data_IF_205572739694
#
_entry.id   IF_205572739694
#
_cell.length_a   1.000
_cell.length_b   1.000
_cell.length_c   1.000
_cell.angle_alpha   90.00
_cell.angle_beta   90.00
_cell.angle_gamma   90.00
#
_symmetry.space_group_name_H-M   'P 1'
#
loop_
_entity.id
_entity.type
_entity.pdbx_description
1 polymer ?
#
# COMPACT_ATOMS: atom_id res chain seq x y z
N UNK A 1 21.19 6.45 13.72
CA UNK A 1 21.69 8.15 13.28
C UNK A 1 20.83 8.53 12.51
N UNK A 2 20.94 10.19 12.20
CA UNK A 2 20.24 10.63 11.25
C UNK A 2 21.57 10.95 10.01
N UNK A 3 20.98 10.59 8.92
CA UNK A 3 21.42 10.54 8.08
C UNK A 3 20.92 12.08 6.82
N UNK A 4 22.01 12.75 6.17
CA UNK A 4 21.12 13.25 4.86
C UNK A 4 20.33 12.70 3.93
N UNK A 5 19.83 11.44 4.08
CA UNK A 5 19.03 10.66 3.61
C UNK A 5 17.74 10.27 4.55
N UNK A 6 17.84 10.32 5.68
CA UNK A 6 16.49 10.24 6.19
C UNK A 6 15.53 10.57 6.40
N UNK A 7 15.30 12.38 5.94
CA UNK A 7 14.04 12.78 5.58
C UNK A 7 13.49 12.15 4.15
N UNK A 8 14.73 11.97 3.05
CA UNK A 8 14.07 11.16 1.97
C UNK A 8 13.21 9.67 1.76
N UNK A 9 13.85 9.03 2.92
CA UNK A 9 12.83 7.99 2.98
C UNK A 9 11.73 8.23 4.03
N UNK A 10 11.75 8.87 4.47
CA UNK A 10 10.62 9.51 5.61
C UNK A 10 9.63 9.58 4.50
N UNK A 11 9.99 10.66 3.32
CA UNK A 11 9.04 11.13 2.04
C UNK A 11 8.45 10.21 1.47
N UNK A 12 9.54 9.41 0.77
CA UNK A 12 9.01 8.01 0.07
C UNK A 12 8.43 7.57 0.92
N UNK A 13 8.36 7.04 2.02
CA UNK A 13 7.65 5.64 3.05
C UNK A 13 6.12 6.93 3.20
N UNK A 14 5.78 7.77 3.03
CA UNK A 14 4.32 8.31 3.16
C UNK A 14 4.27 8.43 2.14
N UNK A 15 4.44 8.45 0.47
CA UNK A 15 3.93 7.79 -0.83
C UNK A 15 3.68 6.62 -0.78
N UNK A 16 4.27 5.72 -0.34
CA UNK A 16 3.85 4.31 -0.36
C UNK A 16 2.40 3.76 0.51
N UNK A 17 2.48 4.48 1.71
CA UNK A 17 1.55 4.36 2.48
C UNK A 17 0.25 4.98 1.86
N UNK A 18 0.62 6.10 1.57
CA UNK A 18 -1.07 6.66 0.68
C UNK A 18 -1.36 5.92 -0.70
N UNK A 19 -0.49 5.31 -0.94
CA UNK A 19 -0.84 4.63 -2.25
C UNK A 19 -1.28 2.94 -2.61
N UNK A 20 -1.00 2.87 -0.49
CA UNK A 20 -1.59 1.73 -0.13
C UNK A 20 -2.82 1.68 0.51
N UNK A 21 -2.98 2.80 1.12
CA UNK A 21 -4.52 3.23 1.35
C UNK A 21 -5.54 3.62 0.48
N UNK A 22 -5.03 4.06 -1.00
CA UNK A 22 -5.49 3.96 -2.37
C UNK A 22 -6.16 2.52 -2.34
N UNK A 23 -4.73 1.73 -2.74
CA UNK A 23 -5.21 0.45 -2.66
C UNK A 23 -6.49 -0.34 -1.69
N UNK A 24 -5.98 -0.30 -0.27
CA UNK A 24 -7.05 -0.58 -0.06
C UNK A 24 -8.99 -0.21 0.13
N UNK A 25 -8.70 1.54 -0.06
CA UNK A 25 -10.54 2.25 -0.12
C UNK A 25 -11.12 1.52 -1.59
N UNK A 26 -10.34 1.15 -3.02
CA UNK A 26 -10.71 0.42 -4.06
C UNK A 26 -10.92 -0.94 -3.75
N UNK A 27 -10.39 -1.52 -2.65
CA UNK A 27 -10.64 -2.92 -2.59
C UNK A 27 -12.15 -2.92 -1.90
N UNK A 28 -12.00 -1.85 -0.93
CA UNK A 28 -13.58 -2.11 0.06
C UNK A 28 -14.78 -1.52 -1.10
N UNK A 29 -14.54 -0.65 -2.19
CA UNK A 29 -15.30 -0.02 -2.99
C UNK A 29 -15.74 -1.47 -4.01
N UNK A 30 -14.65 -2.95 -4.43
CA UNK A 30 -14.91 -3.67 -5.25
C UNK A 30 -15.59 -4.82 -4.39
N UNK A 31 -15.15 -4.99 -3.16
CA UNK A 31 -16.32 -5.80 -2.09
C UNK A 31 -17.90 -5.17 -1.85
N UNK A 32 -17.95 -3.98 -1.98
CA UNK A 32 -19.54 -3.76 -1.64
C UNK A 32 -20.18 -3.57 -3.23
N UNK A 33 -19.43 -3.07 -4.45
CA UNK A 33 -20.00 -3.34 -5.69
C UNK A 33 -20.75 -4.81 -5.88
N UNK A 34 -19.80 -5.68 -5.50
CA UNK A 34 -19.53 -7.31 -5.68
C UNK A 34 -20.90 -7.50 -4.73
N UNK A 35 -21.42 -7.17 -3.55
CA UNK A 35 -22.42 -7.57 -2.93
C UNK A 35 -23.58 -6.81 -3.46
N UNK A 36 -23.36 -5.53 -3.78
CA UNK A 36 -24.87 -5.03 -4.36
C UNK A 36 -24.78 -5.88 -5.51
N UNK A 37 -24.43 -6.41 -6.43
CA UNK A 37 -24.54 -7.37 -7.28
C UNK A 37 -25.32 -8.72 -7.40
N UNK A 38 -24.81 -9.60 -6.11
CA UNK A 38 -25.17 -10.62 -5.53
C UNK A 38 -26.41 -10.58 -4.83
N UNK A 39 -26.89 -9.13 -4.37
CA UNK A 39 -28.20 -8.76 -3.52
C UNK A 39 -28.98 -8.68 -4.91
N UNK A 40 -29.05 -8.50 -5.92
CA UNK A 40 -29.50 -7.79 -7.26
C UNK A 40 -29.96 -9.24 -7.92
N UNK A 41 -28.32 -9.92 -8.29
CA UNK A 41 -28.78 -11.49 -8.70
C UNK A 41 -30.08 -12.23 -7.61
N UNK A 42 -29.56 -12.15 -6.87
CA UNK A 42 -30.74 -12.93 -5.65
C UNK A 42 -32.12 -12.81 -6.15
N UNK A 43 -32.03 -11.53 -5.79
CA UNK A 43 -33.84 -11.12 -6.26
C UNK A 43 -33.91 -11.25 -7.36
N UNK A 44 -33.98 -11.06 -8.59
CA UNK A 44 -33.81 -11.38 -9.53
C UNK A 44 -34.21 -13.03 -9.90
N UNK A 45 -33.28 -13.99 -9.33
CA UNK A 45 -33.92 -15.31 -8.80
C UNK A 45 -35.31 -15.71 -8.31
N UNK A 46 -35.38 -14.79 -7.43
CA UNK A 46 -36.78 -15.02 -6.76
C UNK A 46 -38.08 -14.20 -7.47
N UNK A 47 -37.48 -13.30 -8.36
CA UNK A 47 -38.95 -13.13 -9.60
C UNK A 47 -39.78 -14.08 -9.91
N UNK A 48 -40.90 -14.71 -10.16
CA UNK A 48 -41.94 -15.68 -10.35
C UNK A 48 -42.50 -14.80 -11.60
N UNK A 49 -42.09 -15.76 -12.67
CA UNK A 49 -43.65 -15.42 -13.73
C UNK A 49 -44.98 -15.83 -13.78
N UNK A 50 -45.73 -14.35 -13.63
CA UNK A 50 -47.44 -15.04 -13.73
C UNK A 50 -47.53 -16.43 -14.60
N UNK A 51 -48.01 -17.20 -14.04
CA UNK A 51 -48.62 -18.39 -14.46
C UNK A 51 -50.38 -18.46 -15.10
N UNK A 52 -51.02 -17.25 -14.97
CA UNK A 52 -52.32 -16.98 -15.01
C UNK A 52 -52.30 -15.67 -14.95
N UNK A 53 -53.13 -15.06 -15.34
CA UNK A 53 -53.77 -13.65 -15.33
C UNK A 53 -53.59 -12.59 -17.11
N UNK A 54 -54.02 -11.38 -16.67
CA UNK A 54 -54.49 -10.43 -17.58
C UNK A 54 -52.69 -9.98 -18.04
N UNK A 55 -52.60 -10.46 -19.00
CA UNK A 55 -51.60 -9.90 -20.54
C UNK A 55 -51.24 -8.87 -20.01
N UNK A 56 -51.77 -7.59 -19.78
CA UNK A 56 -50.89 -6.64 -18.51
C UNK A 56 -49.97 -6.92 -17.80
N UNK A 57 -50.16 -7.79 -16.76
CA UNK A 57 -49.33 -8.57 -15.61
C UNK A 57 -47.92 -8.86 -16.32
N UNK A 58 -48.18 -9.69 -17.77
CA UNK A 58 -47.26 -10.26 -18.26
C UNK A 58 -46.60 -9.11 -18.62
N UNK A 59 -46.53 -8.31 -19.45
CA UNK A 59 -46.00 -6.81 -19.39
C UNK A 59 -45.24 -6.43 -18.56
N UNK A 60 -45.59 -5.83 -17.57
CA UNK A 60 -44.96 -5.51 -15.70
C UNK A 60 -43.79 -6.36 -16.06
N UNK A 61 -44.03 -7.72 -15.76
CA UNK A 61 -42.94 -8.71 -15.22
C UNK A 61 -42.01 -8.97 -16.34
N UNK A 62 -42.52 -8.57 -17.51
CA UNK A 62 -41.42 -8.47 -18.95
C UNK A 62 -40.52 -6.89 -18.45
N UNK A 63 -40.98 -6.18 -18.32
CA UNK A 63 -40.17 -4.77 -18.01
C UNK A 63 -39.18 -4.92 -16.69
N UNK A 64 -39.97 -4.96 -15.75
CA UNK A 64 -39.08 -5.52 -14.36
C UNK A 64 -38.19 -6.66 -14.54
N UNK A 65 -38.18 -7.73 -15.18
CA UNK A 65 -36.80 -8.58 -15.72
C UNK A 65 -36.16 -7.52 -16.16
N UNK A 66 -36.28 -7.03 -17.60
CA UNK A 66 -35.42 -6.13 -18.04
C UNK A 66 -34.28 -5.23 -17.40
N UNK A 67 -35.31 -4.25 -16.91
CA UNK A 67 -35.04 -3.51 -16.00
C UNK A 67 -33.75 -3.91 -14.24
N UNK A 68 -34.10 -5.12 -14.03
CA UNK A 68 -33.41 -5.90 -13.50
C UNK A 68 -32.18 -6.67 -13.97
N UNK A 69 -32.07 -7.06 -15.10
CA UNK A 69 -30.88 -7.14 -16.09
C UNK A 69 -29.91 -5.99 -16.47
N UNK A 70 -30.74 -4.89 -16.80
CA UNK A 70 -30.14 -3.96 -17.37
C UNK A 70 -29.02 -3.34 -15.96
N UNK A 71 -29.82 -3.43 -15.02
CA UNK A 71 -29.35 -2.52 -13.58
C UNK A 71 -27.67 -3.65 -12.90
N UNK A 72 -28.08 -5.17 -13.47
CA UNK A 72 -26.82 -5.89 -12.92
C UNK A 72 -25.96 -5.57 -14.02
N UNK A 73 -26.22 -5.89 -15.39
CA UNK A 73 -25.03 -5.16 -16.48
C UNK A 73 -24.01 -4.14 -16.12
N UNK A 74 -25.27 -3.15 -15.83
CA UNK A 74 -24.50 -1.51 -15.52
C UNK A 74 -23.30 -1.64 -14.25
N UNK A 75 -23.63 -2.37 -13.29
CA UNK A 75 -22.83 -2.61 -11.95
C UNK A 75 -21.59 -3.74 -12.50
N UNK A 76 -21.85 -4.50 -13.46
CA UNK A 76 -20.85 -5.61 -13.53
C UNK A 76 -20.03 -4.61 -14.31
N UNK A 77 -20.54 -3.53 -15.19
CA UNK A 77 -19.60 -2.64 -15.96
C UNK A 77 -18.31 -1.42 -14.63
N UNK A 78 -19.52 -0.95 -14.09
CA UNK A 78 -18.87 -0.28 -12.89
C UNK A 78 -17.86 -0.95 -12.58
N UNK A 79 -18.33 -2.56 -12.00
CA UNK A 79 -17.12 -3.35 -11.13
C UNK A 79 -15.73 -3.68 -12.16
N UNK A 80 -16.27 -3.85 -13.11
CA UNK A 80 -14.89 -4.35 -14.41
C UNK A 80 -14.60 -2.78 -14.22
N UNK A 81 -14.42 -1.42 -14.07
CA UNK A 81 -14.03 -0.30 -13.76
C UNK A 81 -12.76 -0.35 -12.53
N UNK A 82 -14.00 -0.31 -11.81
CA UNK A 82 -12.86 -0.52 -10.17
C UNK A 82 -11.43 -1.75 -9.90
N UNK A 83 -12.50 -2.62 -10.78
CA UNK A 83 -11.12 -3.75 -11.00
C UNK A 83 -9.69 -3.09 -12.18
N UNK A 84 -10.01 -2.85 -12.99
CA UNK A 84 -9.01 -1.83 -13.70
C UNK A 84 -8.43 -0.79 -13.03
N UNK A 85 -8.89 -0.10 -11.79
CA UNK A 85 -8.02 1.30 -11.36
C UNK A 85 -7.51 0.51 -10.43
N UNK A 86 -8.07 -1.06 -9.71
CA UNK A 86 -7.07 -2.07 -9.19
C UNK A 86 -5.28 -2.45 -9.81
N UNK A 87 -5.33 -2.63 -10.82
CA UNK A 87 -4.42 -2.83 -11.17
C UNK A 87 -3.70 -1.62 -11.29
N UNK A 88 -3.89 -0.53 -12.22
CA UNK A 88 -3.48 1.08 -11.85
C UNK A 88 -2.95 1.12 -11.12
N UNK A 89 -3.62 1.03 -10.00
CA UNK A 89 -3.24 1.70 -8.55
C UNK A 89 -2.23 0.51 -8.20
N UNK A 90 -1.80 -1.04 -8.02
CA UNK A 90 -0.89 -1.72 -8.15
C UNK A 90 0.48 -1.45 -8.40
N UNK A 91 0.16 -0.87 -9.58
CA UNK A 91 1.73 -0.88 -10.84
C UNK A 91 2.25 1.19 -9.91
N UNK A 92 1.60 1.69 -9.61
CA UNK A 92 2.01 2.99 -9.08
C UNK A 92 2.29 2.45 -7.46
N UNK A 93 1.62 2.03 -6.82
CA UNK A 93 2.52 1.46 -5.33
C UNK A 93 3.89 0.98 -5.68
N UNK A 94 4.06 -0.26 -6.18
CA UNK A 94 5.13 -1.13 -6.59
C UNK A 94 6.58 0.30 -7.40
N UNK A 95 5.73 1.34 -8.08
CA UNK A 95 6.58 2.06 -8.09
C UNK A 95 7.11 2.93 -7.20
N UNK A 96 6.16 3.77 -6.50
CA UNK A 96 6.71 4.23 -4.98
C UNK A 96 7.24 3.29 -3.94
N UNK A 97 7.17 1.83 -3.99
CA UNK A 97 7.57 1.06 -3.40
C UNK A 97 9.09 0.80 -3.85
N UNK A 98 9.52 1.07 -4.96
CA UNK A 98 10.81 0.84 -5.60
C UNK A 98 11.84 1.81 -5.28
N UNK A 99 11.21 2.67 -5.05
CA UNK A 99 11.83 4.23 -4.77
C UNK A 99 11.95 4.49 -3.67
N UNK A 100 11.04 3.84 -2.75
CA UNK A 100 11.39 3.84 -1.63
C UNK A 100 12.53 3.11 -0.58
N UNK A 101 12.47 1.98 -1.54
CA UNK A 101 13.77 0.87 -1.38
C UNK A 101 15.13 1.52 -1.46
N UNK A 102 14.83 1.85 -2.89
CA UNK A 102 16.30 2.34 -2.98
C UNK A 102 17.19 3.69 -2.56
N UNK A 103 15.88 4.40 -1.61
CA UNK A 103 15.95 5.65 -0.31
C UNK A 103 16.69 4.89 0.36
N UNK A 104 16.07 3.92 1.49
CA UNK A 104 16.08 3.22 1.98
C UNK A 104 18.05 2.35 2.11
N UNK A 105 18.09 2.31 0.85
CA UNK A 105 19.19 1.51 0.66
C UNK A 105 20.49 2.72 0.84
N UNK A 106 20.24 3.39 0.49
CA UNK A 106 21.27 4.82 0.42
C UNK A 106 21.15 5.04 2.22
N UNK A 107 20.51 5.56 2.55
CA UNK A 107 20.52 5.59 3.79
C UNK A 107 21.53 4.90 4.47
N UNK A 108 20.87 3.83 4.49
CA UNK A 108 21.68 2.42 5.22
C UNK A 108 23.18 2.28 5.18
N UNK A 109 23.29 2.62 3.27
CA UNK A 109 25.00 2.95 3.23
C UNK A 109 25.87 3.64 3.64
N UNK A 110 25.04 5.18 4.13
CA UNK A 110 25.90 6.23 4.64
C UNK A 110 25.47 5.96 6.31
N UNK A 111 24.32 5.55 6.97
CA UNK A 111 24.75 5.21 8.24
C UNK A 111 25.62 4.33 8.83
N UNK A 112 25.93 3.05 7.60
CA UNK A 112 27.37 2.04 7.79
C UNK A 112 28.45 2.87 7.77
N UNK A 113 28.73 3.85 6.91
CA UNK A 113 29.97 4.68 6.95
C UNK A 113 30.21 5.36 7.84
N UNK A 114 28.76 6.33 8.32
CA UNK A 114 29.27 6.74 9.70
C UNK A 114 29.60 5.94 10.90
N UNK A 115 29.13 4.86 11.13
CA UNK A 115 29.88 3.65 12.22
C UNK A 115 31.44 3.45 12.24
N UNK A 116 31.48 2.89 10.97
CA UNK A 116 32.76 2.55 10.11
C UNK A 116 33.81 4.35 10.79
N UNK A 117 33.51 5.35 10.48
CA UNK A 117 34.29 6.62 10.66
C UNK A 117 34.47 6.47 12.15
N UNK A 118 33.54 6.63 13.12
CA UNK A 118 32.92 6.28 14.46
C UNK A 118 33.81 5.35 15.43
N UNK A 119 34.05 4.09 14.51
CA UNK A 119 34.83 2.81 15.29
C UNK A 119 36.17 3.07 14.69
N UNK A 120 36.81 4.03 13.92
CA UNK A 120 38.19 4.00 13.69
C UNK A 120 38.56 5.37 14.83
N UNK A 121 37.61 6.43 14.92
CA UNK A 121 37.58 7.59 15.59
C UNK A 121 37.99 6.79 17.03
N UNK A 122 37.05 6.14 17.38
CA UNK A 122 37.07 5.03 18.96
C UNK A 122 38.65 4.41 19.29
N UNK A 123 38.75 3.96 17.97
CA UNK A 123 39.97 3.03 18.13
C UNK A 123 41.02 3.67 18.35
N UNK A 124 41.21 5.26 17.89
CA UNK A 124 42.59 5.77 17.89
C UNK A 124 42.34 6.90 19.05
N UNK A 125 41.12 7.23 19.59
CA UNK A 125 41.18 8.11 20.61
C UNK A 125 41.51 7.19 22.01
N UNK A 126 41.24 5.87 21.60
CA UNK A 126 41.65 4.72 23.09
C UNK A 126 43.03 4.70 23.08
N UNK A 127 43.70 4.13 21.83
CA UNK A 127 45.49 3.75 21.93
C UNK A 127 45.82 5.61 22.02
N UNK A 128 45.26 6.56 22.03
CA UNK A 128 46.40 7.88 22.06
C UNK A 128 46.12 7.79 23.74
N UNK A 129 44.78 7.70 24.56
CA UNK A 129 44.67 7.55 26.02
C UNK A 129 45.98 6.42 26.37
N UNK A 130 45.65 5.46 25.93
CA UNK A 130 46.78 4.15 26.11
C UNK A 130 48.28 4.82 26.40
N UNK A 131 48.70 5.71 25.57
CA UNK A 131 50.07 6.19 25.23
C UNK A 131 50.15 7.00 26.57
N UNK A 132 49.31 8.14 26.34
CA UNK A 132 49.10 8.73 27.66
C UNK A 132 48.89 8.70 28.98
N UNK A 133 48.24 7.21 29.08
CA UNK A 133 48.83 6.65 30.74
C UNK A 133 49.73 5.81 30.65
N UNK A 134 50.18 5.47 29.82
CA UNK A 134 51.68 4.75 29.97
C UNK A 134 53.03 5.81 30.52
N UNK A 135 52.64 6.60 29.05
CA UNK A 135 53.80 7.70 30.19
C UNK A 135 53.67 8.39 31.15
N UNK A 136 52.25 8.65 31.30
CA UNK A 136 52.64 9.47 32.79
C UNK A 136 52.82 8.56 33.94
N UNK A 137 52.23 7.04 33.83
CA UNK A 137 52.94 6.00 34.11
C UNK A 137 54.58 6.32 34.82
N UNK A 138 54.75 6.27 33.64
CA UNK A 138 56.52 6.75 33.61
C UNK A 138 57.15 7.50 33.98
N UNK A 139 56.56 8.55 33.94
CA UNK A 139 56.74 9.95 34.60
C UNK A 139 56.64 9.85 36.64
N UNK A 140 55.62 9.33 36.86
CA UNK A 140 55.35 9.02 38.60
C UNK A 140 56.36 8.23 38.87
N UNK A 141 57.00 7.03 38.29
CA UNK A 141 58.35 6.11 38.81
C UNK A 141 59.50 6.76 38.35
N UNK A 142 60.07 7.90 38.37
CA UNK A 142 61.01 8.56 37.80
C UNK A 142 61.24 9.61 39.05
#
# INVERSE_FOLDING_TARGET
>A
MKTKFTQLVLLRKRKVDEAELMLQKNAQQILAKQGEIDALVAEFATLKEPQSGIYQAFLTFAHHKEEYRSSIDFKMQELAILRQQKRELQEHFKLHNIEYEKAKYLDGLEVKKLLEKARIKESKDLDEISVMLHTNKRERNL
#
